data_IF_178909361846
#
_entry.id   IF_178909361846
#
_cell.length_a   1.000
_cell.length_b   1.000
_cell.length_c   1.000
_cell.angle_alpha   90.00
_cell.angle_beta   90.00
_cell.angle_gamma   90.00
#
_symmetry.space_group_name_H-M   'P 1'
#
loop_
_entity.id
_entity.type
_entity.pdbx_description
1 polymer ?
#
# COMPACT_ATOMS: atom_id res chain seq x y z
N UNK A 1 0.70 -19.07 1.68
CA UNK A 1 -0.58 -19.38 1.69
C UNK A 1 -1.34 -17.63 2.01
N UNK A 2 -0.92 -17.61 3.56
CA UNK A 2 -1.40 -16.13 4.20
C UNK A 2 -0.72 -15.11 3.64
N UNK A 3 0.55 -15.01 3.02
CA UNK A 3 1.33 -14.43 2.79
C UNK A 3 0.60 -13.62 1.10
N UNK A 4 -0.07 -14.74 0.40
CA UNK A 4 -0.75 -14.51 -0.59
C UNK A 4 -2.30 -13.81 -0.74
N UNK A 5 -2.80 -14.28 0.67
CA UNK A 5 -4.21 -13.66 0.73
C UNK A 5 -4.01 -12.49 0.94
N UNK A 6 -2.71 -11.52 2.10
CA UNK A 6 -3.07 -10.86 2.33
C UNK A 6 -1.98 -9.96 1.63
N UNK A 7 -1.54 -9.78 0.60
CA UNK A 7 -1.04 -9.59 -0.41
C UNK A 7 -2.58 -9.17 -1.76
N UNK A 8 -3.34 -9.95 -1.86
CA UNK A 8 -4.96 -9.73 -2.47
C UNK A 8 -5.71 -8.62 -1.70
N UNK A 9 -5.51 -8.91 -0.71
CA UNK A 9 -6.57 -7.82 0.42
C UNK A 9 -5.68 -6.37 0.33
N UNK A 10 -4.23 -6.33 0.63
CA UNK A 10 -3.68 -5.29 0.83
C UNK A 10 -3.78 -4.04 -0.46
N UNK A 11 -4.15 -4.89 -1.83
CA UNK A 11 -4.16 -4.62 -3.28
C UNK A 11 -5.60 -4.16 -3.21
N UNK A 12 -6.64 -5.12 -2.91
CA UNK A 12 -8.19 -4.31 -2.87
C UNK A 12 -8.41 -3.03 -1.66
N UNK A 13 -7.76 -3.01 -0.89
CA UNK A 13 -7.40 -1.86 -0.08
C UNK A 13 -7.13 -0.43 -0.55
N UNK A 14 -5.73 -0.50 -1.31
CA UNK A 14 -5.04 0.31 -2.51
C UNK A 14 -5.86 1.00 -3.32
N UNK A 15 -6.34 -0.36 -3.82
CA UNK A 15 -7.36 -0.09 -5.11
C UNK A 15 -8.66 0.64 -4.60
N UNK A 16 -9.89 0.53 -3.46
CA UNK A 16 -10.95 0.80 -3.24
C UNK A 16 -10.43 2.79 -2.63
N UNK A 17 -8.96 2.28 -1.88
CA UNK A 17 -8.73 3.95 -1.34
C UNK A 17 -8.43 4.63 -2.92
N UNK A 18 -8.10 4.35 -3.67
CA UNK A 18 -7.90 5.14 -4.99
C UNK A 18 -9.17 5.51 -5.75
N UNK A 19 -10.17 4.62 -5.85
CA UNK A 19 -11.45 4.86 -6.06
C UNK A 19 -12.07 6.18 -5.26
N UNK A 20 -12.21 6.25 -4.14
CA UNK A 20 -12.88 6.94 -3.06
C UNK A 20 -12.45 8.36 -3.45
N UNK A 21 -11.20 8.31 -3.93
CA UNK A 21 -9.91 9.77 -3.80
C UNK A 21 -10.57 10.18 -5.30
N UNK A 22 -10.47 9.49 -6.62
CA UNK A 22 -11.06 9.81 -7.89
C UNK A 22 -11.22 11.22 -8.32
N UNK A 23 -12.74 11.62 -7.28
CA UNK A 23 -13.25 13.16 -7.70
C UNK A 23 -12.04 13.63 -7.49
N UNK A 24 -11.34 13.98 -6.79
CA UNK A 24 -9.70 14.78 -5.95
C UNK A 24 -9.04 14.56 -7.04
N UNK A 25 -8.59 13.83 -7.13
CA UNK A 25 -7.69 13.40 -8.48
C UNK A 25 -7.93 13.95 -9.98
N UNK A 26 -9.35 14.00 -10.53
CA UNK A 26 -10.11 14.87 -11.51
C UNK A 26 -9.49 16.29 -11.38
N UNK A 27 -10.13 16.67 -10.06
CA UNK A 27 -9.76 18.27 -9.78
C UNK A 27 -8.31 18.35 -9.94
N UNK A 28 -7.46 17.74 -9.49
CA UNK A 28 -6.25 18.01 -9.48
C UNK A 28 -5.74 17.99 -11.07
N UNK A 29 -5.93 17.01 -11.66
CA UNK A 29 -5.80 17.40 -13.27
C UNK A 29 -6.03 18.67 -13.76
N UNK A 30 -7.65 18.63 -13.51
CA UNK A 30 -7.85 20.18 -13.76
C UNK A 30 -7.51 21.71 -13.55
N UNK A 31 -6.73 21.27 -12.18
CA UNK A 31 -5.58 22.36 -12.30
C UNK A 31 -4.16 22.46 -12.48
N UNK A 32 -3.73 21.29 -13.63
CA UNK A 32 -2.69 21.14 -13.78
C UNK A 32 -1.64 20.57 -13.66
N UNK A 33 -1.88 19.47 -12.74
CA UNK A 33 -1.31 18.54 -11.74
C UNK A 33 -0.51 17.24 -12.81
N UNK A 34 0.53 16.85 -13.00
CA UNK A 34 1.01 15.91 -13.91
C UNK A 34 0.64 14.88 -13.49
N UNK A 35 0.43 13.79 -14.63
CA UNK A 35 0.16 12.16 -14.25
C UNK A 35 1.30 11.68 -13.16
N UNK A 36 2.62 12.39 -13.39
CA UNK A 36 3.46 11.82 -12.85
C UNK A 36 3.65 12.14 -11.10
N UNK A 37 3.11 13.32 -10.78
CA UNK A 37 2.64 13.83 -9.08
C UNK A 37 2.00 13.22 -8.90
N UNK A 38 0.78 12.64 -9.58
CA UNK A 38 -0.61 11.83 -8.80
C UNK A 38 -0.20 10.50 -8.58
N UNK A 39 0.77 10.04 -9.63
CA UNK A 39 1.96 8.75 -9.40
C UNK A 39 2.46 8.84 -8.06
N UNK A 40 3.15 9.89 -7.97
CA UNK A 40 4.02 9.82 -6.86
C UNK A 40 3.39 9.80 -5.26
N UNK A 41 2.30 10.26 -5.72
CA UNK A 41 1.18 10.75 -4.01
C UNK A 41 0.64 9.10 -4.10
N UNK A 42 0.50 8.69 -4.83
CA UNK A 42 -0.44 6.88 -4.53
C UNK A 42 0.19 5.72 -4.17
N UNK A 43 1.67 5.86 -5.15
CA UNK A 43 3.31 5.74 -4.30
C UNK A 43 3.28 6.02 -3.27
N UNK A 44 3.83 6.86 -2.62
CA UNK A 44 3.60 7.49 -1.48
C UNK A 44 2.55 7.05 -0.16
N UNK A 45 1.39 6.97 -0.65
CA UNK A 45 0.20 6.82 0.19
C UNK A 45 0.35 5.06 0.41
N UNK A 46 0.73 4.16 -0.61
CA UNK A 46 1.11 3.09 -0.63
C UNK A 46 2.60 2.84 0.68
N UNK A 47 3.44 3.23 -0.11
CA UNK A 47 4.67 2.80 1.11
C UNK A 47 4.31 3.32 2.65
N UNK A 48 3.56 4.54 2.41
CA UNK A 48 3.75 4.77 4.16
C UNK A 48 2.57 3.81 4.79
N UNK A 49 1.40 3.35 4.14
CA UNK A 49 0.65 2.74 4.52
C UNK A 49 1.44 1.18 4.80
N UNK A 50 2.20 0.47 4.09
CA UNK A 50 3.05 -0.84 4.25
C UNK A 50 3.84 -0.39 5.44
N UNK A 51 4.54 0.71 5.33
CA UNK A 51 5.32 0.84 6.47
C UNK A 51 5.01 1.09 7.86
N UNK A 52 3.72 1.36 7.69
CA UNK A 52 2.85 1.77 9.05
C UNK A 52 2.59 0.15 9.30
N UNK A 53 2.27 -0.19 8.29
CA UNK A 53 1.55 -1.95 8.91
C UNK A 53 2.79 -2.81 9.51
N UNK A 54 3.92 -2.75 8.75
CA UNK A 54 4.80 -3.29 9.27
C UNK A 54 5.46 -3.12 10.78
N UNK A 55 5.07 -1.41 10.97
CA UNK A 55 5.74 -0.86 11.99
C UNK A 55 4.77 -1.10 13.09
N UNK A 56 3.40 -1.46 13.06
CA UNK A 56 2.75 -2.02 13.88
C UNK A 56 2.77 -3.56 14.28
N UNK A 57 3.11 -4.58 13.13
CA UNK A 57 3.53 -5.91 12.95
C UNK A 57 4.79 -6.09 14.20
N UNK A 58 5.53 -5.03 13.77
CA UNK A 58 6.89 -5.21 14.80
C UNK A 58 6.35 -5.43 16.05
N UNK A 59 6.18 -3.95 16.57
CA UNK A 59 5.55 -3.40 17.81
C UNK A 59 4.66 -4.87 18.50
N UNK A 60 3.73 -4.98 17.56
CA UNK A 60 3.12 -6.39 18.78
C UNK A 60 3.71 -7.23 18.34
N UNK A 61 4.70 -7.97 17.35
CA UNK A 61 5.46 -9.04 17.50
C UNK A 61 5.78 -9.14 18.53
N UNK A 62 7.00 -8.58 18.74
CA UNK A 62 7.94 -8.00 19.83
C UNK A 62 7.51 -8.20 21.52
N UNK A 63 6.02 -7.44 21.38
CA UNK A 63 5.49 -7.41 22.66
C UNK A 63 4.57 -9.19 23.32
N UNK A 64 4.03 -9.29 21.96
CA UNK A 64 3.48 -10.85 21.99
C UNK A 64 4.30 -11.96 22.19
N UNK A 65 5.15 -12.20 21.09
CA UNK A 65 6.15 -13.57 21.61
C UNK A 65 6.46 -13.70 22.49
N UNK A 66 7.20 -13.09 23.33
CA UNK A 66 7.76 -13.27 24.76
C UNK A 66 7.14 -13.93 25.51
N UNK A 67 5.36 -13.66 25.77
CA UNK A 67 4.72 -14.54 26.28
C UNK A 67 3.89 -15.84 25.90
N UNK A 68 4.46 -15.93 24.40
CA UNK A 68 3.84 -17.40 23.81
C UNK A 68 5.34 -18.51 24.83
N UNK A 69 4.35 -19.66 24.86
CA UNK A 69 4.96 -20.87 25.71
C UNK A 69 6.22 -21.42 24.49
N UNK A 70 6.27 -21.19 23.52
CA UNK A 70 7.11 -21.63 22.70
C UNK A 70 7.93 -20.33 21.99
N UNK A 71 9.56 -20.70 22.31
CA UNK A 71 10.36 -19.66 21.88
C UNK A 71 10.34 -19.42 20.34
N UNK A 72 9.61 -18.63 19.92
CA UNK A 72 9.73 -17.55 18.53
C UNK A 72 10.92 -16.93 18.53
N UNK A 73 11.64 -17.38 18.16
CA UNK A 73 13.32 -16.94 17.37
C UNK A 73 13.07 -16.38 16.65
N UNK A 74 12.37 -14.66 17.00
CA UNK A 74 12.73 -13.81 15.28
C UNK A 74 14.41 -13.37 15.32
N UNK A 75 14.81 -13.82 13.81
CA UNK A 75 16.27 -13.22 13.59
C UNK A 75 16.22 -12.06 13.35
N UNK A 76 16.88 -10.98 12.76
CA UNK A 76 17.07 -9.90 12.45
C UNK A 76 17.10 -10.28 10.82
N UNK A 77 17.19 -11.31 10.38
CA UNK A 77 17.14 -11.71 8.78
C UNK A 77 15.76 -11.42 8.87
N UNK A 78 14.84 -12.56 9.28
CA UNK A 78 13.34 -12.37 8.95
C UNK A 78 12.68 -10.91 8.83
N UNK A 79 13.25 -9.95 10.08
CA UNK A 79 12.57 -9.16 10.19
C UNK A 79 12.85 -8.16 8.75
N UNK A 80 14.24 -8.59 8.00
CA UNK A 80 14.83 -7.44 7.06
C UNK A 80 13.96 -8.27 5.64
N UNK A 81 14.13 -9.41 5.43
CA UNK A 81 13.07 -9.88 4.46
C UNK A 81 11.80 -9.45 4.55
N UNK A 82 10.94 -9.48 5.53
CA UNK A 82 9.41 -9.21 5.92
C UNK A 82 9.29 -8.01 5.50
N UNK A 83 10.46 -7.03 6.13
CA UNK A 83 10.15 -5.67 5.41
C UNK A 83 9.93 -5.05 4.07
N UNK A 84 11.18 -6.11 3.29
CA UNK A 84 11.35 -6.11 1.66
C UNK A 84 10.35 -6.46 1.08
N UNK A 85 9.94 -7.72 1.49
CA UNK A 85 8.39 -8.37 1.22
C UNK A 85 7.04 -7.28 0.98
N UNK A 86 6.96 -6.57 2.32
CA UNK A 86 6.19 -5.24 2.32
C UNK A 86 6.17 -4.50 1.33
N UNK A 87 7.49 -3.93 1.24
CA UNK A 87 8.08 -2.74 0.18
C UNK A 87 7.56 -3.25 -0.99
N UNK A 88 8.05 -4.18 -1.25
CA UNK A 88 7.66 -4.98 -2.72
C UNK A 88 6.36 -5.22 -3.19
N UNK A 89 5.41 -5.81 -2.22
CA UNK A 89 4.17 -5.74 -2.22
C UNK A 89 3.42 -4.55 -2.95
N UNK A 90 3.74 -3.43 -1.74
CA UNK A 90 3.00 -2.28 -2.04
C UNK A 90 3.25 -1.41 -2.90
N UNK A 91 5.00 -1.72 -3.30
CA UNK A 91 4.83 -1.11 -4.95
C UNK A 91 4.25 -1.68 -5.79
N UNK A 92 4.09 -3.18 -6.01
CA UNK A 92 3.40 -3.91 -7.11
C UNK A 92 2.17 -3.60 -7.12
N UNK A 93 1.38 -3.62 -5.61
CA UNK A 93 0.07 -3.45 -5.47
C UNK A 93 -0.87 -2.00 -6.43
N UNK A 94 0.62 -0.89 -5.93
CA UNK A 94 0.63 0.44 -5.95
C UNK A 94 0.39 0.78 -7.37
N UNK A 95 1.11 0.20 -8.21
CA UNK A 95 1.18 -0.01 -9.72
C UNK A 95 -0.62 -0.69 -10.52
N UNK A 96 -0.65 -1.46 -9.95
CA UNK A 96 -2.36 -2.45 -10.50
C UNK A 96 -3.11 -1.08 -9.80
N UNK A 97 -3.43 -0.35 -8.66
CA UNK A 97 -4.40 0.78 -8.80
C UNK A 97 -4.36 1.19 -9.57
N UNK A 98 -2.93 2.14 -9.67
CA UNK A 98 -2.33 3.31 -10.64
C UNK A 98 -2.47 3.19 -12.24
N UNK A 99 -2.15 1.47 -12.72
CA UNK A 99 -2.78 1.54 -13.98
C UNK A 99 -4.22 1.69 -14.24
N UNK A 100 -5.23 1.78 -13.09
CA UNK A 100 -6.61 2.23 -13.56
C UNK A 100 -6.81 3.59 -12.95
N UNK A 101 -5.92 4.35 -12.11
CA UNK A 101 -6.30 5.79 -11.91
C UNK A 101 -6.00 6.49 -13.26
N UNK A 102 -4.93 6.00 -13.91
CA UNK A 102 -3.94 6.77 -15.24
C UNK A 102 -5.14 6.26 -16.67
N UNK A 103 -6.00 5.33 -16.49
CA UNK A 103 -7.26 5.10 -17.59
C UNK A 103 -8.48 5.82 -17.31
N UNK A 104 -8.54 6.81 -16.13
CA UNK A 104 -9.68 8.08 -16.28
C UNK A 104 -9.19 9.08 -17.06
N UNK A 105 -10.02 9.11 -18.23
CA UNK A 105 -10.36 10.17 -18.91
C UNK A 105 -10.22 11.50 -18.42
N UNK A 106 -9.80 12.48 -18.81
CA UNK A 106 -10.26 13.84 -17.82
C UNK A 106 -11.97 14.00 -18.23
N UNK A 107 -12.77 13.98 -18.70
CA UNK A 107 -13.96 13.89 -19.49
C UNK A 107 -14.91 13.82 -18.67
N UNK A 108 -14.65 12.44 -17.69
CA UNK A 108 -15.65 11.46 -16.69
C UNK A 108 -16.01 12.65 -15.49
N UNK A 109 -15.06 13.44 -15.48
CA UNK A 109 -15.26 14.73 -14.09
C UNK A 109 -16.58 15.55 -14.34
N UNK A 110 -16.88 15.78 -16.04
CA UNK A 110 -18.21 17.02 -16.10
C UNK A 110 -19.70 16.22 -16.04
N UNK A 111 -19.82 14.89 -15.99
CA UNK A 111 -21.25 14.56 -16.25
C UNK A 111 -21.38 13.78 -14.79
#
# INVERSE_FOLDING_TARGET
LLTVIATIIMALILYTLTLDKIHSIALLKLIGASNVVILGMILQQALLLGSIGYGVAYLIGSRLFPHFPRRVIITQQDLVQLAIIVAAISVLSSLFGIAKALRISPNEALT
#
